data_IF_247576772576
#
_entry.id   IF_247576772576
#
_cell.length_a   1.000
_cell.length_b   1.000
_cell.length_c   1.000
_cell.angle_alpha   90.00
_cell.angle_beta   90.00
_cell.angle_gamma   90.00
#
_symmetry.space_group_name_H-M   'P 1'
#
loop_
_entity.id
_entity.type
_entity.pdbx_description
1 polymer ?
#
# COMPACT_ATOMS: atom_id res chain seq x y z
N UNK A 1 -7.68 -6.39 4.14
CA UNK A 1 -9.55 -6.15 4.87
C UNK A 1 -10.13 -5.75 4.12
N UNK A 2 -11.14 -5.41 3.36
CA UNK A 2 -12.15 -4.56 3.35
C UNK A 2 -12.01 -3.37 4.16
N UNK A 3 -11.91 -1.71 3.73
CA UNK A 3 -11.55 -0.98 4.27
C UNK A 3 -12.96 -0.92 4.84
N UNK A 4 -13.19 -0.33 6.28
CA UNK A 4 -14.52 0.23 6.83
C UNK A 4 -15.02 1.88 6.11
N UNK A 5 -16.33 2.24 6.40
CA UNK A 5 -16.53 3.86 6.25
C UNK A 5 -15.60 4.45 7.24
N UNK A 6 -15.26 3.91 8.55
CA UNK A 6 -14.39 4.70 9.39
C UNK A 6 -12.78 4.55 8.85
N UNK A 7 -12.35 3.61 8.79
CA UNK A 7 -11.15 3.93 7.77
C UNK A 7 -10.81 5.04 6.44
N UNK A 8 -11.80 5.06 5.68
CA UNK A 8 -11.95 5.75 4.48
C UNK A 8 -11.93 7.34 4.96
N UNK A 9 -12.79 7.78 5.88
CA UNK A 9 -12.45 8.87 6.86
C UNK A 9 -10.91 9.64 7.13
N UNK A 10 -10.03 8.44 7.41
CA UNK A 10 -8.55 8.57 7.92
C UNK A 10 -7.43 8.14 6.94
N UNK A 11 -8.26 7.64 5.58
CA UNK A 11 -6.87 7.38 5.46
C UNK A 11 -6.22 7.56 4.33
N UNK A 12 -6.31 9.22 4.19
CA UNK A 12 -5.47 10.39 3.70
C UNK A 12 -5.03 9.77 2.16
N UNK A 13 -3.98 10.05 2.00
CA UNK A 13 -3.29 9.95 0.84
C UNK A 13 -2.89 8.19 0.60
N UNK A 14 -3.39 7.54 1.04
CA UNK A 14 -2.65 6.07 0.85
C UNK A 14 -3.29 5.41 -0.14
N UNK A 15 -2.70 4.77 -1.29
CA UNK A 15 -4.09 4.13 -2.13
C UNK A 15 -4.68 3.09 -1.79
N UNK A 16 -5.65 2.99 -2.17
CA UNK A 16 -6.50 2.19 -2.18
C UNK A 16 -6.82 1.15 -4.11
N UNK A 17 -7.39 0.03 -4.07
CA UNK A 17 -7.74 -1.12 -4.99
C UNK A 17 -9.10 -0.83 -4.77
N UNK A 18 -10.29 -0.89 -5.88
CA UNK A 18 -11.61 -1.00 -6.34
C UNK A 18 -11.55 -2.42 -6.61
N UNK A 19 -11.62 -3.58 -5.53
CA UNK A 19 -12.12 -4.83 -6.21
C UNK A 19 -13.69 -5.52 -6.35
N UNK A 20 -14.22 -6.01 -7.72
CA UNK A 20 -15.30 -6.47 -7.76
C UNK A 20 -15.78 -7.69 -6.55
N UNK A 21 -16.84 -7.82 -6.27
CA UNK A 21 -17.54 -8.78 -5.01
C UNK A 21 -17.81 -9.74 -5.68
N UNK A 22 -18.30 -9.75 -7.10
CA UNK A 22 -19.03 -10.14 -8.49
C UNK A 22 -17.69 -11.30 -9.20
N UNK A 23 -16.68 -10.30 -9.40
CA UNK A 23 -15.75 -10.87 -10.21
C UNK A 23 -14.67 -11.51 -9.72
N UNK A 24 -14.01 -12.30 -9.45
CA UNK A 24 -13.06 -12.83 -8.46
C UNK A 24 -11.62 -12.11 -9.01
N UNK A 25 -10.82 -11.43 -7.84
CA UNK A 25 -9.46 -11.38 -8.74
C UNK A 25 -9.96 -9.73 -10.26
N UNK A 26 -10.75 -9.09 -10.01
CA UNK A 26 -11.06 -8.16 -11.12
C UNK A 26 -11.04 -6.88 -10.50
N UNK A 27 -10.45 -5.82 -10.84
CA UNK A 27 -10.20 -4.38 -10.16
C UNK A 27 -10.59 -3.52 -11.52
N UNK A 28 -11.00 -2.33 -10.86
CA UNK A 28 -10.96 -0.98 -11.61
C UNK A 28 -9.80 -0.61 -11.91
N UNK A 29 -9.68 -0.46 -13.12
CA UNK A 29 -8.79 0.14 -13.90
C UNK A 29 -9.21 1.35 -14.95
N UNK A 30 -7.90 2.47 -14.52
CA UNK A 30 -8.13 3.69 -14.92
C UNK A 30 -7.05 3.83 -16.04
N UNK A 31 -6.85 3.98 -16.84
CA UNK A 31 -6.07 4.37 -18.25
C UNK A 31 -5.87 6.49 -17.96
N UNK A 32 -5.55 7.05 -17.70
CA UNK A 32 -5.42 8.38 -18.19
C UNK A 32 -4.54 9.01 -19.32
N UNK A 33 -3.86 7.71 -19.83
CA UNK A 33 -2.55 8.12 -21.38
C UNK A 33 -3.08 9.58 -22.41
N UNK A 34 -2.85 10.26 -21.60
CA UNK A 34 -2.63 11.88 -22.85
C UNK A 34 -3.38 12.45 -22.14
N UNK A 35 -4.29 12.31 -20.72
CA UNK A 35 -5.31 13.35 -20.30
C UNK A 35 -4.18 14.26 -19.79
N UNK A 36 -4.50 14.92 -20.44
CA UNK A 36 -3.55 16.62 -19.42
C UNK A 36 -4.31 17.84 -19.14
N UNK A 37 -5.28 17.32 -19.50
CA UNK A 37 -6.61 19.06 -19.44
C UNK A 37 -8.06 18.76 -19.54
N UNK A 38 -9.12 19.31 -18.81
CA UNK A 38 -10.26 19.34 -19.03
C UNK A 38 -10.95 18.70 -20.59
N UNK A 39 -11.46 17.67 -20.92
CA UNK A 39 -13.00 17.42 -21.33
C UNK A 39 -13.77 17.14 -21.42
N UNK A 40 -14.82 18.09 -22.07
CA UNK A 40 -16.35 18.23 -21.92
C UNK A 40 -17.23 16.60 -21.59
N UNK A 41 -16.61 15.40 -22.40
CA UNK A 41 -16.97 14.42 -22.61
C UNK A 41 -16.26 13.52 -21.58
N UNK A 42 -15.07 13.83 -20.55
CA UNK A 42 -13.88 13.29 -20.18
C UNK A 42 -13.55 12.85 -21.63
N UNK A 43 -12.38 11.88 -21.17
CA UNK A 43 -11.44 11.00 -21.74
C UNK A 43 -10.84 10.04 -21.14
N UNK A 44 -9.88 9.25 -22.01
CA UNK A 44 -8.87 8.37 -21.29
C UNK A 44 -9.70 7.11 -21.19
N UNK A 45 -9.77 5.79 -20.64
CA UNK A 45 -10.39 4.51 -21.20
C UNK A 45 -10.88 3.82 -19.26
N UNK A 46 -11.41 3.69 -18.71
CA UNK A 46 -11.62 2.90 -17.44
C UNK A 46 -12.66 1.32 -18.11
N UNK A 47 -11.60 0.25 -17.37
CA UNK A 47 -12.36 -0.61 -17.63
C UNK A 47 -12.01 -1.40 -16.09
N UNK A 48 -11.46 -3.05 -16.65
CA UNK A 48 -11.36 -4.18 -15.55
C UNK A 48 -9.75 -4.83 -15.87
N UNK A 49 -9.30 -5.08 -14.62
CA UNK A 49 -8.13 -5.68 -14.90
C UNK A 49 -7.52 -7.08 -14.00
N UNK A 50 -7.15 -7.96 -13.87
CA UNK A 50 -7.36 -9.42 -13.26
C UNK A 50 -6.32 -9.14 -11.69
N UNK A 51 -5.66 -8.53 -11.83
CA UNK A 51 -4.51 -8.13 -10.72
C UNK A 51 -4.23 -6.44 -10.99
N UNK A 52 -4.45 -6.36 -9.47
CA UNK A 52 -4.01 -4.79 -9.17
C UNK A 52 -2.52 -4.63 -8.85
N UNK A 53 -1.34 -4.99 -9.73
CA UNK A 53 -0.15 -5.01 -9.64
C UNK A 53 0.61 -4.81 -11.31
N UNK A 54 1.12 -5.39 -11.68
CA UNK A 54 2.02 -4.78 -12.80
C UNK A 54 0.88 -5.49 -13.89
N UNK A 55 1.02 -4.59 -15.09
CA UNK A 55 2.25 -3.67 -15.61
C UNK A 55 1.12 -2.15 -15.61
N UNK A 56 1.81 -1.87 -14.49
CA UNK A 56 1.28 -0.35 -14.27
C UNK A 56 0.06 -0.05 -13.19
N UNK A 57 0.31 1.31 -12.12
CA UNK A 57 -0.61 1.28 -10.86
C UNK A 57 -2.08 1.72 -11.34
N UNK A 58 -2.68 1.07 -12.39
CA UNK A 58 -3.75 1.73 -13.08
C UNK A 58 -5.21 1.55 -12.43
N UNK A 59 -4.63 0.35 -11.30
CA UNK A 59 -5.87 0.10 -10.73
C UNK A 59 -5.75 0.53 -9.18
N UNK A 60 -4.71 1.27 -8.93
CA UNK A 60 -4.34 2.09 -7.49
C UNK A 60 -5.68 3.97 -7.34
N UNK A 61 -6.15 4.13 -6.56
CA UNK A 61 -6.63 5.17 -6.43
C UNK A 61 -6.59 5.92 -5.27
N UNK A 62 -6.68 7.45 -4.91
CA UNK A 62 -6.41 7.74 -3.63
C UNK A 62 -7.93 8.63 -3.75
N UNK A 63 -8.48 8.42 -2.71
CA UNK A 63 -9.32 8.77 -2.18
C UNK A 63 -9.28 10.58 -1.77
N UNK A 64 -10.00 11.72 -2.74
CA UNK A 64 -9.68 12.93 -2.16
C UNK A 64 -11.44 13.07 -1.65
N UNK A 65 -11.39 13.16 -0.59
CA UNK A 65 -12.52 13.85 0.66
C UNK A 65 -13.07 15.28 -0.21
N UNK A 66 -14.11 15.33 -0.66
CA UNK A 66 -14.61 16.73 -0.65
C UNK A 66 -15.40 17.21 0.54
N UNK A 67 -15.23 18.47 0.65
CA UNK A 67 -15.81 19.35 1.37
C UNK A 67 -17.30 19.20 1.73
N UNK A 68 -18.40 18.61 0.88
CA UNK A 68 -19.35 18.01 1.18
C UNK A 68 -19.96 16.18 1.72
N UNK A 69 -18.68 15.93 1.65
CA UNK A 69 -18.85 14.75 2.28
C UNK A 69 -18.38 13.49 0.94
N UNK A 70 -18.66 13.59 0.09
CA UNK A 70 -18.03 12.99 -0.81
C UNK A 70 -16.63 12.85 -1.43
N UNK A 71 -16.28 11.81 -2.39
CA UNK A 71 -14.84 11.82 -2.74
C UNK A 71 -14.62 11.84 -4.00
N UNK A 72 -13.73 12.38 -4.86
CA UNK A 72 -12.99 11.92 -5.89
C UNK A 72 -12.09 10.88 -5.92
N UNK A 73 -11.83 10.22 -6.94
CA UNK A 73 -11.47 8.79 -7.32
C UNK A 73 -10.17 9.34 -8.04
N UNK A 74 -8.93 9.72 -7.48
CA UNK A 74 -7.72 10.02 -8.53
C UNK A 74 -6.85 8.39 -8.98
N UNK A 75 -6.71 8.65 -9.70
CA UNK A 75 -5.53 7.94 -9.98
C UNK A 75 -3.80 7.88 -9.60
N UNK A 76 -3.42 6.90 -8.73
CA UNK A 76 -2.19 7.29 -8.74
C UNK A 76 -1.16 7.80 -9.96
N UNK A 77 -1.46 6.40 -11.24
CA UNK A 77 -0.48 6.26 -12.33
C UNK A 77 -0.68 7.69 -13.08
N UNK A 78 -2.07 8.77 -13.29
CA UNK A 78 -1.84 9.79 -13.64
C UNK A 78 -2.99 10.78 -12.88
N UNK A 79 -1.61 11.86 -12.12
CA UNK A 79 -2.05 12.91 -11.28
C UNK A 79 -3.00 13.67 -12.09
N UNK A 80 -3.45 14.28 -10.90
CA UNK A 80 -5.22 14.73 -11.12
C UNK A 80 -5.96 14.62 -12.78
N UNK A 81 -5.78 13.35 -12.68
CA UNK A 81 -6.84 12.45 -13.42
C UNK A 81 -7.40 11.68 -12.72
N UNK A 82 -9.13 11.99 -12.62
CA UNK A 82 -9.76 11.34 -12.22
C UNK A 82 -11.19 10.28 -12.65
N UNK A 83 -11.19 9.37 -12.11
CA UNK A 83 -12.52 8.60 -12.25
C UNK A 83 -13.76 9.58 -12.65
N UNK A 84 -14.53 9.55 -13.82
CA UNK A 84 -15.89 10.10 -14.30
C UNK A 84 -16.70 9.45 -14.77
N UNK A 85 -18.05 9.42 -14.01
CA UNK A 85 -19.22 9.12 -14.08
C UNK A 85 -20.09 9.79 -15.03
N UNK A 86 -20.65 9.70 -15.95
CA UNK A 86 -21.89 10.36 -16.91
C UNK A 86 -23.13 9.61 -17.18
N UNK A 87 -24.33 9.60 -15.89
CA UNK A 87 -25.37 9.00 -16.11
C UNK A 87 -25.88 9.19 -16.65
N UNK A 88 -26.29 10.43 -17.62
CA UNK A 88 -26.92 11.26 -18.64
C UNK A 88 -27.62 9.80 -19.69
N UNK A 89 -28.85 9.79 -18.85
CA UNK A 89 -30.04 9.13 -19.63
C UNK A 89 -30.35 7.67 -18.84
N UNK A 90 -29.19 7.44 -17.98
CA UNK A 90 -29.41 6.10 -17.14
C UNK A 90 -30.87 6.67 -15.74
N UNK A 91 -31.92 5.89 -16.30
CA UNK A 91 -33.08 6.41 -15.28
C UNK A 91 -33.63 4.84 -15.00
N UNK A 92 -33.23 3.78 -15.01
CA UNK A 92 -33.88 2.41 -15.09
C UNK A 92 -32.71 1.37 -15.30
N UNK A 93 -33.02 0.51 -14.80
CA UNK A 93 -32.35 -1.01 -14.45
C UNK A 93 -32.17 -1.62 -15.77
N UNK A 94 -30.80 -2.00 -16.32
CA UNK A 94 -30.72 -2.88 -17.33
C UNK A 94 -29.71 -4.20 -17.59
N UNK A 95 -29.77 -5.05 -18.30
CA UNK A 95 -28.89 -6.17 -18.22
C UNK A 95 -27.63 -5.30 -18.26
N UNK A 96 -26.71 -4.40 -19.40
CA UNK A 96 -26.00 -4.35 -19.44
C UNK A 96 -24.97 -2.44 -18.66
N UNK A 97 -26.33 -2.21 -18.17
CA UNK A 97 -26.15 -0.51 -17.41
C UNK A 97 -26.19 0.38 -18.73
N UNK A 98 -25.89 1.36 -18.42
CA UNK A 98 -25.71 2.38 -19.18
C UNK A 98 -24.67 3.59 -18.99
N UNK A 99 -25.15 4.60 -19.65
CA UNK A 99 -23.95 5.80 -19.09
C UNK A 99 -22.55 5.39 -19.87
N UNK A 100 -21.81 6.29 -19.34
CA UNK A 100 -20.16 5.96 -19.64
C UNK A 100 -19.44 6.64 -18.65
N UNK A 101 -18.61 5.75 -18.78
CA UNK A 101 -17.44 5.94 -17.02
C UNK A 101 -16.20 5.65 -17.97
N UNK A 102 -15.41 6.86 -17.52
CA UNK A 102 -14.18 7.04 -18.38
C UNK A 102 -13.45 7.87 -17.13
N UNK A 103 -12.27 8.97 -17.86
CA UNK A 103 -11.52 9.77 -16.48
C UNK A 103 -11.75 11.14 -17.41
N UNK A 104 -11.42 12.44 -16.04
CA UNK A 104 -11.15 13.66 -16.56
C UNK A 104 -10.08 14.38 -15.95
N UNK A 105 -9.15 15.08 -16.09
CA UNK A 105 -8.42 16.00 -15.65
C UNK A 105 -9.05 16.54 -14.91
N UNK A 106 -8.83 17.13 -13.16
CA UNK A 106 -9.69 17.43 -12.61
C UNK A 106 -11.04 17.28 -11.76
N UNK A 107 -11.22 17.34 -11.29
CA UNK A 107 -12.70 16.91 -10.18
C UNK A 107 -13.71 17.50 -10.37
N UNK A 108 -14.89 17.77 -10.99
CA UNK A 108 -16.21 18.61 -11.21
C UNK A 108 -17.46 17.87 -10.64
N UNK A 109 -18.54 17.89 -11.25
CA UNK A 109 -19.89 17.04 -10.52
C UNK A 109 -19.52 15.86 -10.55
N UNK A 110 -19.37 15.24 -12.01
CA UNK A 110 -19.11 14.11 -12.30
C UNK A 110 -18.35 13.22 -12.12
N UNK A 111 -17.17 13.11 -11.65
CA UNK A 111 -16.39 12.81 -10.68
C UNK A 111 -16.26 12.64 -9.20
N UNK A 112 -17.40 12.79 -8.51
CA UNK A 112 -17.56 12.99 -7.39
C UNK A 112 -18.38 11.92 -7.11
N UNK A 113 -18.26 11.37 -5.69
CA UNK A 113 -19.11 9.80 -5.55
C UNK A 113 -19.40 9.78 -3.84
N UNK A 114 -20.82 9.23 -3.69
CA UNK A 114 -21.02 8.45 -2.57
C UNK A 114 -20.35 7.43 -2.40
N UNK A 115 -19.74 7.50 -1.03
CA UNK A 115 -19.30 5.82 -1.03
C UNK A 115 -20.46 4.95 -0.28
N UNK A 116 -21.84 4.34 -0.03
CA UNK A 116 -22.29 3.60 0.96
C UNK A 116 -21.81 1.84 0.81
N UNK A 117 -21.88 1.87 2.24
CA UNK A 117 -21.24 0.78 2.87
C UNK A 117 -22.83 -0.56 2.58
N UNK A 118 -21.95 -1.44 2.41
CA UNK A 118 -23.10 -2.48 2.30
C UNK A 118 -22.84 -3.53 3.80
N UNK A 119 -23.88 -4.37 3.87
CA UNK A 119 -23.73 -5.26 5.29
C UNK A 119 -22.79 -6.05 5.22
N UNK A 120 -22.08 -6.67 4.10
CA UNK A 120 -21.10 -7.28 3.97
C UNK A 120 -19.57 -6.88 4.07
N UNK A 121 -19.63 -5.37 4.17
CA UNK A 121 -18.48 -4.88 4.27
C UNK A 121 -17.81 -3.95 3.17
N UNK A 122 -18.87 -4.26 1.75
CA UNK A 122 -18.08 -3.91 0.32
C UNK A 122 -18.99 -2.58 0.59
N UNK A 123 -18.78 -1.91 -0.64
CA UNK A 123 -19.63 -0.57 -0.79
C UNK A 123 -20.03 -0.40 -2.35
N UNK A 124 -21.66 0.46 -2.69
CA UNK A 124 -21.57 0.97 -3.60
C UNK A 124 -21.21 2.45 -3.94
N UNK A 125 -20.37 2.10 -5.40
CA UNK A 125 -20.01 4.62 -5.77
C UNK A 125 -21.43 4.80 -6.22
N UNK A 126 -22.13 5.61 -5.74
CA UNK A 126 -22.95 6.47 -5.94
C UNK A 126 -22.47 7.62 -6.95
N UNK A 127 -22.93 8.25 -7.91
CA UNK A 127 -22.68 9.89 -8.61
C UNK A 127 -23.40 10.58 -7.85
N UNK A 128 -22.77 11.96 -7.06
CA UNK A 128 -23.00 12.87 -6.75
C UNK A 128 -24.08 13.93 -7.60
N UNK A 129 -23.82 13.65 -8.93
CA UNK A 129 -24.58 14.43 -9.63
C UNK A 129 -25.70 13.78 -10.40
N UNK A 130 -25.53 12.49 -10.51
CA UNK A 130 -26.20 11.57 -11.05
C UNK A 130 -26.98 10.86 -10.13
N UNK A 131 -28.32 11.41 -9.11
CA UNK A 131 -28.86 10.93 -8.48
C UNK A 131 -29.69 9.54 -8.67
N UNK A 132 -29.10 7.95 -7.41
CA UNK A 132 -29.76 6.97 -7.60
C UNK A 132 -28.84 6.28 -9.05
N UNK A 133 -27.74 6.65 -9.66
CA UNK A 133 -26.70 6.17 -10.67
C UNK A 133 -25.52 5.71 -9.83
N UNK A 134 -25.34 4.15 -10.20
CA UNK A 134 -23.98 3.35 -9.13
C UNK A 134 -23.25 3.09 -10.69
N UNK A 135 -21.74 2.95 -10.43
CA UNK A 135 -21.08 2.40 -11.01
C UNK A 135 -21.11 0.77 -10.70
N UNK A 136 -20.94 0.60 -12.09
CA UNK A 136 -21.18 -0.90 -12.12
C UNK A 136 -19.63 -1.71 -13.28
N UNK A 137 -19.41 -3.03 -12.28
CA UNK A 137 -18.42 -3.47 -13.13
C UNK A 137 -18.69 -4.47 -13.52
N UNK A 138 -18.70 -5.12 -15.18
CA UNK A 138 -18.75 -6.58 -15.58
C UNK A 138 -17.51 -6.74 -16.04
N UNK A 139 -17.13 -7.88 -15.16
CA UNK A 139 -15.50 -8.53 -15.30
C UNK A 139 -15.79 -9.59 -16.25
N UNK A 140 -16.78 -10.40 -17.07
CA UNK A 140 -16.56 -11.25 -18.01
C UNK A 140 -15.85 -10.91 -18.91
N UNK A 141 -14.93 -12.30 -18.51
CA UNK A 141 -13.87 -12.70 -19.38
C UNK A 141 -12.58 -11.97 -19.03
N UNK A 142 -12.54 -11.54 -18.26
CA UNK A 142 -11.24 -10.89 -17.12
C UNK A 142 -10.43 -11.90 -16.49
N UNK A 143 -9.71 -12.51 -17.04
CA UNK A 143 -9.07 -14.12 -16.69
C UNK A 143 -7.66 -13.86 -16.49
N UNK A 144 -6.82 -12.92 -16.97
CA UNK A 144 -5.46 -12.94 -16.98
C UNK A 144 -5.15 -10.85 -16.73
N UNK A 145 -4.30 -10.64 -16.40
CA UNK A 145 -3.53 -9.10 -16.30
C UNK A 145 -3.37 -9.15 -18.49
N UNK A 146 -3.68 -7.80 -18.63
CA UNK A 146 -2.95 -7.27 -19.98
C UNK A 146 -2.72 -5.83 -19.85
N UNK A 147 -2.30 -5.89 -20.90
CA UNK A 147 -1.78 -4.25 -20.76
C UNK A 147 -2.75 -3.32 -20.87
N UNK A 148 -3.89 -3.71 -21.61
CA UNK A 148 -5.23 -3.00 -22.01
C UNK A 148 -6.44 -3.15 -21.01
N UNK A 149 -6.38 -4.27 -20.62
CA UNK A 149 -7.70 -4.28 -19.23
C UNK A 149 -8.39 -5.44 -20.25
N UNK A 150 -9.60 -5.29 -19.67
CA UNK A 150 -10.59 -6.00 -19.93
C UNK A 150 -11.99 -5.66 -20.05
N UNK A 151 -12.14 -6.23 -19.37
CA UNK A 151 -14.22 -6.39 -18.76
C UNK A 151 -14.80 -4.86 -19.26
N UNK A 152 -16.13 -4.58 -18.74
CA UNK A 152 -16.73 -2.84 -19.01
C UNK A 152 -17.30 -2.21 -17.71
N UNK A 153 -17.09 -1.28 -17.80
CA UNK A 153 -17.76 -0.44 -16.70
C UNK A 153 -18.37 0.64 -16.83
N UNK A 154 -19.63 0.60 -16.13
CA UNK A 154 -20.58 1.13 -16.92
C UNK A 154 -21.75 1.86 -15.61
N UNK A 155 -22.77 2.68 -15.97
CA UNK A 155 -23.74 3.11 -14.68
C UNK A 155 -24.90 2.04 -14.81
N UNK A 156 -25.27 1.82 -13.40
CA UNK A 156 -26.75 1.64 -13.39
C UNK A 156 -27.69 2.17 -12.38
N UNK A 157 -28.79 2.08 -12.42
CA UNK A 157 -29.72 3.25 -11.88
C UNK A 157 -30.52 2.29 -10.94
N UNK A 158 -30.36 2.43 -9.45
CA UNK A 158 -31.15 1.57 -8.58
C UNK A 158 -30.60 0.29 -7.79
N UNK A 159 -29.55 0.48 -7.89
CA UNK A 159 -28.42 -0.78 -7.65
C UNK A 159 -27.38 -0.84 -6.95
N UNK A 160 -27.72 -0.13 -5.69
CA UNK A 160 -26.89 0.31 -4.71
C UNK A 160 -27.06 -1.02 -3.95
N UNK A 161 -26.03 -2.21 -3.42
CA UNK A 161 -25.92 -2.95 -3.36
C UNK A 161 -26.13 -4.08 -4.38
N UNK A 162 -26.27 -3.95 -5.59
CA UNK A 162 -26.43 -4.76 -6.97
C UNK A 162 -25.30 -5.89 -7.14
N UNK A 163 -25.01 -7.19 -7.34
CA UNK A 163 -23.96 -7.88 -8.00
C UNK A 163 -22.76 -7.37 -8.78
N UNK A 164 -23.48 -6.48 -9.50
CA UNK A 164 -22.33 -5.84 -9.72
C UNK A 164 -21.31 -4.36 -9.65
N UNK A 165 -22.57 -3.83 -8.56
CA UNK A 165 -22.40 -2.47 -8.48
C UNK A 165 -21.54 -2.37 -6.56
N UNK A 166 -21.16 -3.53 -6.14
CA UNK A 166 -20.75 -3.94 -4.72
C UNK A 166 -19.03 -4.36 -5.35
N UNK A 167 -17.87 -3.38 -4.52
CA UNK A 167 -17.00 -3.34 -4.40
C UNK A 167 -16.34 -3.43 -3.03
N UNK A 168 -15.37 -4.27 -3.16
CA UNK A 168 -14.15 -4.22 -1.83
C UNK A 168 -13.33 -2.94 -2.35
N UNK A 169 -13.57 -1.95 -1.14
CA UNK A 169 -12.37 -1.05 -1.60
C UNK A 169 -11.41 -1.89 -0.30
N UNK A 170 -9.67 -1.90 -1.16
CA UNK A 170 -9.04 -2.48 -0.15
C UNK A 170 -7.50 -1.52 -0.08
N UNK A 171 -6.91 -1.69 0.91
CA UNK A 171 -5.44 -0.77 0.78
C UNK A 171 -4.72 -1.39 -0.41
N UNK A 172 -3.67 -0.81 -1.68
CA UNK A 172 -3.23 -1.17 -2.48
C UNK A 172 -2.33 -2.06 -2.48
N UNK A 173 -1.80 -3.17 -2.87
CA UNK A 173 0.41 -3.66 -2.26
C UNK A 173 0.95 -2.51 -2.75
N UNK A 174 1.70 -2.78 -1.02
CA UNK A 174 2.54 -1.35 -0.96
C UNK A 174 4.07 -1.87 -0.63
N UNK A 175 4.30 -3.04 -1.44
CA UNK A 175 5.49 -4.19 -1.41
C UNK A 175 6.32 -2.89 -1.92
N UNK A 176 7.95 -2.45 -1.52
CA UNK A 176 8.90 -2.15 -1.58
C UNK A 176 9.80 -2.89 -2.28
N UNK A 177 10.39 -2.27 -3.49
CA UNK A 177 11.90 -3.00 -3.83
C UNK A 177 12.92 -2.43 -2.94
N UNK A 178 12.72 -3.64 -1.89
CA UNK A 178 13.87 -3.49 -0.78
C UNK A 178 14.83 -4.98 -0.98
N UNK A 179 16.19 -4.63 -0.90
CA UNK A 179 16.90 -5.81 -0.98
C UNK A 179 17.28 -5.14 0.49
N UNK A 180 17.22 -6.39 1.78
CA UNK A 180 17.76 -6.69 3.13
C UNK A 180 19.37 -7.40 2.65
N UNK A 181 20.24 -6.70 3.50
CA UNK A 181 21.49 -7.34 3.53
C UNK A 181 21.71 -8.42 4.53
N UNK A 182 22.44 -9.83 4.34
CA UNK A 182 22.17 -10.56 5.28
C UNK A 182 23.28 -10.22 6.43
N UNK A 183 22.84 -9.95 7.56
CA UNK A 183 24.05 -9.35 8.35
C UNK A 183 25.16 -10.28 8.45
N UNK A 184 26.23 -9.72 8.50
CA UNK A 184 27.36 -10.25 8.69
C UNK A 184 27.87 -11.17 9.85
N UNK A 185 27.42 -10.88 11.26
CA UNK A 185 27.73 -11.31 12.40
C UNK A 185 26.15 -11.50 13.47
N UNK A 186 26.47 -12.60 14.58
CA UNK A 186 25.40 -13.07 15.26
C UNK A 186 24.61 -11.93 15.82
N UNK A 187 24.96 -10.86 16.33
CA UNK A 187 24.82 -9.52 17.11
C UNK A 187 24.51 -8.16 15.97
N UNK A 188 24.31 -7.87 14.66
CA UNK A 188 24.83 -7.60 13.74
C UNK A 188 23.30 -6.88 13.08
N UNK A 189 21.81 -7.58 13.37
CA UNK A 189 20.83 -7.52 12.85
C UNK A 189 20.55 -6.09 12.85
N UNK A 190 20.75 -5.09 13.91
CA UNK A 190 20.40 -3.49 13.67
C UNK A 190 21.40 -2.85 12.76
N UNK A 191 22.92 -3.20 12.47
CA UNK A 191 23.83 -2.93 11.37
C UNK A 191 23.45 -3.51 10.21
N UNK A 192 23.05 -4.53 9.79
CA UNK A 192 22.35 -5.05 8.48
C UNK A 192 21.28 -4.45 7.99
N UNK A 193 20.23 -4.36 8.48
CA UNK A 193 18.84 -3.23 8.57
C UNK A 193 19.17 -2.14 8.21
N UNK A 194 19.98 -1.13 9.01
CA UNK A 194 19.91 0.04 9.10
C UNK A 194 20.74 0.54 7.89
N UNK A 195 22.08 -0.43 7.30
CA UNK A 195 22.86 -0.05 6.21
C UNK A 195 22.02 -0.71 5.04
N UNK A 196 21.15 -1.52 5.35
CA UNK A 196 19.82 -2.24 3.95
C UNK A 196 18.97 -0.73 3.61
N UNK A 197 18.57 -0.07 4.57
CA UNK A 197 17.78 0.86 4.81
C UNK A 197 18.44 2.10 4.15
N UNK A 198 19.78 2.64 4.41
CA UNK A 198 20.50 3.29 3.12
C UNK A 198 20.80 2.88 2.30
N UNK A 199 21.04 2.24 1.60
CA UNK A 199 21.16 1.80 0.45
C UNK A 199 19.76 1.39 -0.27
N UNK A 200 18.86 1.71 0.16
CA UNK A 200 17.46 1.82 -0.49
C UNK A 200 17.20 3.00 -1.00
N UNK A 201 17.68 4.02 -0.21
CA UNK A 201 17.24 5.72 -0.01
C UNK A 201 18.96 6.33 -0.86
N UNK A 202 19.70 5.85 -0.62
CA UNK A 202 20.90 6.04 -1.46
C UNK A 202 21.87 4.58 -2.01
N UNK A 203 21.77 4.42 -3.10
CA UNK A 203 22.46 3.29 -3.75
C UNK A 203 23.74 3.17 -4.25
N UNK A 204 24.31 4.48 -3.74
CA UNK A 204 25.66 4.83 -3.70
C UNK A 204 26.34 4.90 -2.65
N UNK A 205 25.70 4.56 -1.59
CA UNK A 205 26.01 4.76 -0.30
C UNK A 205 26.91 3.93 0.23
N UNK A 206 28.63 4.27 1.07
CA UNK A 206 29.41 3.87 1.02
C UNK A 206 29.86 2.70 2.72
N UNK A 207 28.43 3.38 3.27
CA UNK A 207 28.16 2.67 4.45
C UNK A 207 28.01 1.13 4.50
N UNK A 208 28.93 -0.26 5.10
CA UNK A 208 28.99 -1.33 5.33
C UNK A 208 28.41 -1.35 6.80
N UNK A 209 27.75 -2.80 7.11
CA UNK A 209 28.24 -3.03 8.50
C UNK A 209 29.33 -2.98 9.31
N UNK A 210 29.89 -3.31 9.04
CA UNK A 210 31.43 -3.15 10.11
C UNK A 210 31.78 -1.58 9.76
N UNK A 211 31.70 -1.09 9.10
CA UNK A 211 31.84 0.87 9.06
C UNK A 211 31.09 1.59 9.99
N UNK A 212 29.99 0.67 10.19
CA UNK A 212 28.83 1.20 11.09
C UNK A 212 29.16 0.84 12.37
N UNK A 213 29.08 -0.31 12.75
CA UNK A 213 29.61 -1.08 13.93
C UNK A 213 30.96 0.04 14.61
N UNK A 214 31.88 0.33 13.98
CA UNK A 214 33.32 1.06 13.98
C UNK A 214 32.86 2.47 14.52
N UNK A 215 31.99 2.72 13.29
CA UNK A 215 31.53 3.86 14.09
C UNK A 215 30.45 4.65 15.78
N UNK A 216 29.67 3.73 15.48
CA UNK A 216 28.96 3.26 16.96
C UNK A 216 29.66 3.08 17.76
N UNK A 217 30.99 2.19 17.69
CA UNK A 217 31.75 1.95 19.20
C UNK A 217 32.53 2.57 19.19
N UNK A 218 33.19 3.65 18.40
CA UNK A 218 34.65 4.20 18.28
C UNK A 218 35.50 3.67 17.66
N UNK A 219 35.69 2.69 17.02
CA UNK A 219 36.53 1.59 16.93
C UNK A 219 37.07 1.77 15.33
N UNK A 220 37.85 1.08 14.69
CA UNK A 220 38.29 0.74 13.26
C UNK A 220 38.84 -0.11 13.47
N UNK A 221 38.55 -1.35 14.26
CA UNK A 221 39.08 -2.70 13.44
C UNK A 221 37.72 -3.86 13.01
N UNK A 222 36.99 -3.56 13.75
CA UNK A 222 35.63 -4.36 13.32
C UNK A 222 35.33 -4.95 12.43
N UNK A 223 36.06 -5.23 11.18
CA UNK A 223 35.79 -5.05 9.82
C UNK A 223 36.54 -6.95 9.58
N UNK A 224 35.74 -7.76 8.59
CA UNK A 224 36.89 -8.84 8.37
C UNK A 224 36.17 -10.08 9.64
N UNK A 225 37.51 -11.32 9.57
CA UNK A 225 37.45 -12.04 10.64
C UNK A 225 36.78 -11.27 11.80
N UNK A 226 38.14 -9.79 12.19
CA UNK A 226 37.66 -9.55 13.74
C UNK A 226 36.01 -8.80 13.92
N UNK A 227 35.25 -8.83 12.69
CA UNK A 227 33.63 -8.49 13.87
C UNK A 227 33.07 -9.50 14.87
N UNK A 228 33.70 -11.03 14.38
CA UNK A 228 33.18 -12.15 15.20
C UNK A 228 33.44 -11.74 16.72
N UNK A 229 34.67 -11.16 16.95
CA UNK A 229 35.34 -10.48 18.39
C UNK A 229 34.56 -9.89 19.75
N UNK A 230 34.55 -10.17 20.37
CA UNK A 230 33.39 -9.51 21.61
C UNK A 230 33.28 -8.38 22.01
N UNK A 231 34.10 -7.60 21.10
CA UNK A 231 34.41 -6.34 21.30
C UNK A 231 33.64 -5.32 20.06
N UNK A 232 32.99 -6.30 19.06
CA UNK A 232 32.93 -5.76 17.76
C UNK A 232 31.16 -6.26 17.42
N UNK A 233 30.95 -7.60 17.67
CA UNK A 233 29.55 -8.65 18.43
C UNK A 233 28.83 -8.36 19.02
N UNK A 234 28.19 -7.22 19.43
CA UNK A 234 27.65 -7.10 20.28
C UNK A 234 26.38 -6.02 19.65
N UNK A 235 24.92 -6.25 20.47
CA UNK A 235 23.65 -5.76 20.40
C UNK A 235 23.95 -3.86 20.30
N UNK A 236 23.08 -3.37 20.00
CA UNK A 236 22.90 -1.93 19.42
C UNK A 236 21.70 -1.51 19.29
N UNK A 237 21.65 -0.47 19.39
CA UNK A 237 20.47 0.57 19.09
C UNK A 237 19.74 0.68 18.07
N UNK A 238 18.64 0.45 17.26
CA UNK A 238 18.39 0.72 16.04
C UNK A 238 18.51 2.39 15.43
N UNK A 239 17.87 2.71 16.28
CA UNK A 239 17.71 4.72 16.37
C UNK A 239 18.89 5.55 16.09
N UNK A 240 20.07 4.85 16.98
CA UNK A 240 21.11 5.44 17.10
C UNK A 240 22.07 5.29 16.01
N UNK A 241 21.64 4.44 15.07
CA UNK A 241 22.58 3.31 13.79
C UNK A 241 21.65 4.66 12.67
N UNK A 242 20.73 4.24 12.77
CA UNK A 242 19.51 5.14 11.91
C UNK A 242 19.73 6.65 12.08
N UNK A 243 19.94 7.08 12.94
CA UNK A 243 20.96 8.36 13.29
C UNK A 243 21.85 9.08 12.66
N UNK A 244 22.75 8.28 12.55
CA UNK A 244 24.51 8.26 12.45
C UNK A 244 24.26 8.56 10.83
N UNK A 245 23.58 7.20 10.03
CA UNK A 245 23.25 7.22 8.46
C UNK A 245 22.00 8.64 8.03
N UNK A 246 21.86 9.28 9.49
CA UNK A 246 20.24 10.56 8.41
C UNK A 246 19.13 9.94 8.10
N UNK A 247 19.16 8.77 8.17
CA UNK A 247 17.29 7.90 7.63
C UNK A 247 16.77 8.11 8.61
N UNK A 248 16.68 8.25 10.52
CA UNK A 248 15.86 8.00 11.54
C UNK A 248 15.06 9.40 11.06
N UNK A 249 13.63 8.80 10.87
CA UNK A 249 12.61 10.13 10.97
C UNK A 249 11.79 9.60 12.40
N UNK A 250 11.54 8.59 13.17
CA UNK A 250 11.29 8.85 14.68
C UNK A 250 11.38 7.26 15.32
N UNK A 251 11.78 7.26 16.56
CA UNK A 251 11.38 6.79 17.23
C UNK A 251 10.03 6.02 18.46
N UNK A 252 9.42 5.25 17.64
CA UNK A 252 8.22 4.71 18.47
C UNK A 252 8.46 3.90 19.42
N UNK A 253 7.78 3.66 20.73
CA UNK A 253 8.25 2.69 21.41
C UNK A 253 6.76 2.13 21.49
N UNK A 254 5.68 1.46 20.02
CA UNK A 254 5.13 0.43 20.01
C UNK A 254 5.08 -0.11 18.86
N UNK A 255 4.46 -1.51 18.23
CA UNK A 255 3.93 -1.53 17.28
C UNK A 255 3.35 -0.67 16.71
N UNK A 256 3.43 -0.13 15.52
CA UNK A 256 2.72 0.73 14.51
C UNK A 256 0.99 -0.15 14.35
N UNK A 257 -0.07 0.60 13.84
CA UNK A 257 -1.12 0.28 13.27
C UNK A 257 -0.89 0.10 11.90
N UNK A 258 -1.86 -1.32 11.42
CA UNK A 258 -2.01 -1.25 9.78
C UNK A 258 -2.26 0.19 8.93
N UNK A 259 -3.40 0.85 8.98
CA UNK A 259 -2.97 2.16 9.09
C UNK A 259 -1.56 3.00 9.05
N UNK A 260 -0.90 3.09 10.46
CA UNK A 260 0.61 3.95 9.98
C UNK A 260 0.90 2.90 9.32
N UNK A 261 1.38 2.13 9.24
CA UNK A 261 1.93 0.80 8.10
C UNK A 261 1.67 1.33 6.89
N UNK A 262 0.38 1.81 6.92
CA UNK A 262 0.11 1.91 5.40
C UNK A 262 0.63 3.41 4.71
N UNK A 263 0.67 4.53 6.10
CA UNK A 263 1.00 6.05 5.59
C UNK A 263 2.55 5.64 5.45
N UNK A 264 3.67 5.04 6.25
CA UNK A 264 4.88 4.79 6.05
C UNK A 264 5.50 4.29 4.48
N UNK A 265 4.80 3.32 4.10
CA UNK A 265 4.94 2.55 2.82
C UNK A 265 4.24 3.48 1.99
N UNK A 266 3.62 4.50 1.88
CA UNK A 266 3.25 5.36 0.98
C UNK A 266 3.88 6.69 0.53
N UNK A 267 4.67 6.44 1.43
CA UNK A 267 6.40 7.72 1.59
C UNK A 267 7.29 6.48 0.60
N UNK A 268 7.34 5.62 0.29
CA UNK A 268 8.08 4.70 0.23
C UNK A 268 9.47 4.57 0.69
N UNK A 269 8.74 4.50 2.02
CA UNK A 269 9.49 4.34 3.34
C UNK A 269 8.88 2.70 4.15
N UNK A 270 10.35 2.29 4.08
CA UNK A 270 10.67 0.67 4.27
C UNK A 270 11.45 1.14 6.18
N UNK A 271 10.48 0.23 7.27
CA UNK A 271 11.18 0.79 8.46
C UNK A 271 11.52 -0.21 9.23
N UNK A 272 12.32 0.64 9.90
CA UNK A 272 13.31 -0.98 11.03
C UNK A 272 12.21 -1.43 12.09
N UNK A 273 11.79 -2.59 12.68
CA UNK A 273 11.30 -3.08 13.74
C UNK A 273 12.21 -3.89 14.76
N UNK A 274 12.14 -3.60 16.02
CA UNK A 274 12.63 -4.60 16.58
C UNK A 274 11.63 -5.36 17.43
N UNK A 275 11.89 -6.42 17.52
CA UNK A 275 10.95 -7.51 18.35
C UNK A 275 12.01 -8.12 19.73
N UNK A 276 11.01 -8.74 20.35
CA UNK A 276 11.71 -9.32 21.95
C UNK A 276 11.09 -10.37 22.30
N UNK A 277 11.75 -10.98 23.17
CA UNK A 277 11.29 -12.43 23.45
C UNK A 277 11.39 -12.12 25.38
N UNK A 278 10.49 -12.43 25.54
CA UNK A 278 10.47 -13.01 27.25
C UNK A 278 11.46 -13.59 27.79
N UNK A 279 12.54 -14.64 27.22
CA UNK A 279 13.36 -15.20 27.56
C UNK A 279 14.82 -13.85 27.28
N UNK A 280 14.65 -12.48 26.55
CA UNK A 280 15.36 -11.69 26.71
C UNK A 280 16.02 -11.44 25.05
N UNK A 281 16.75 -10.63 24.79
CA UNK A 281 17.54 -10.80 23.44
C UNK A 281 16.13 -9.86 22.69
N UNK A 282 16.81 -9.47 21.56
CA UNK A 282 15.82 -8.58 20.41
C UNK A 282 16.54 -8.81 19.20
N UNK A 283 15.58 -8.63 17.92
CA UNK A 283 16.04 -8.63 16.67
C UNK A 283 16.15 -7.86 16.20
N UNK A 284 16.40 -6.92 15.41
CA UNK A 284 15.98 -6.23 14.02
C UNK A 284 15.68 -6.48 12.81
N UNK A 285 14.46 -6.34 12.07
CA UNK A 285 14.08 -6.62 10.99
C UNK A 285 13.04 -5.35 10.24
N UNK A 286 13.20 -5.34 8.77
CA UNK A 286 12.91 -4.02 8.23
C UNK A 286 10.76 -5.05 7.79
N UNK A 287 9.98 -4.03 8.06
CA UNK A 287 8.41 -3.76 7.08
C UNK A 287 8.84 -3.14 5.95
N UNK A 288 9.02 -3.62 4.86
CA UNK A 288 8.87 -3.11 3.35
C UNK A 288 8.07 -3.15 2.64
N UNK A 289 6.64 -4.44 3.03
CA UNK A 289 5.48 -4.12 2.25
C UNK A 289 4.52 -4.64 3.17
N UNK A 290 3.38 -4.33 2.34
CA UNK A 290 1.87 -4.01 3.00
C UNK A 290 0.91 -5.00 1.84
N UNK A 291 0.39 -5.98 1.66
CA UNK A 291 -0.82 -6.57 0.87
C UNK A 291 -1.87 -7.06 1.56
N UNK A 292 -2.52 -7.28 0.57
CA UNK A 292 -3.80 -8.40 0.63
C UNK A 292 -3.70 -9.45 -0.13
N UNK A 293 -3.90 -10.76 0.24
CA UNK A 293 -4.19 -11.47 -0.23
C UNK A 293 -5.16 -12.65 -0.09
N UNK A 294 -6.51 -13.02 -0.65
CA UNK A 294 -7.33 -13.64 -0.58
C UNK A 294 -7.86 -12.86 1.41
N UNK A 295 -8.16 -11.82 1.14
CA UNK A 295 -9.26 -10.89 1.62
C UNK A 295 -8.30 -10.30 3.26
N UNK A 296 -7.24 -11.87 3.45
CA UNK A 296 -6.15 -11.70 4.59
C UNK A 296 -5.33 -10.02 4.04
N UNK A 297 -4.69 -9.87 5.22
CA UNK A 297 -3.38 -8.60 4.89
C UNK A 297 -2.63 -9.26 5.72
N UNK A 298 -1.14 -8.71 5.16
CA UNK A 298 -0.08 -9.33 5.33
C UNK A 298 1.09 -8.50 5.28
N UNK A 299 2.18 -8.51 5.82
CA UNK A 299 2.68 -7.77 5.96
C UNK A 299 4.44 -8.45 5.41
N UNK A 300 5.18 -7.78 4.48
CA UNK A 300 6.48 -8.17 4.03
C UNK A 300 7.71 -7.82 5.01
N UNK A 301 7.94 -8.69 5.65
CA UNK A 301 9.43 -8.67 6.52
C UNK A 301 10.35 -9.56 6.01
N UNK A 302 11.26 -8.22 5.84
CA UNK A 302 12.92 -8.94 5.47
C UNK A 302 13.97 -8.30 6.60
N UNK A 303 14.00 -9.80 7.02
CA UNK A 303 14.95 -10.40 8.30
C UNK A 303 16.24 -10.61 7.72
N UNK A 304 17.33 -10.21 8.37
CA UNK A 304 18.97 -10.06 8.14
C UNK A 304 19.21 -11.08 8.08
N UNK A 305 18.83 -12.05 8.84
CA UNK A 305 19.31 -13.86 8.97
C UNK A 305 18.76 -14.62 7.82
N UNK A 306 17.12 -14.65 8.44
CA UNK A 306 15.91 -15.80 8.09
C UNK A 306 15.89 -15.22 6.58
N UNK A 307 16.19 -14.16 6.14
CA UNK A 307 15.35 -13.26 4.69
C UNK A 307 14.00 -12.89 4.88
N UNK A 308 13.69 -13.20 3.37
CA UNK A 308 12.19 -12.41 3.67
C UNK A 308 11.21 -13.75 4.31
N UNK A 309 9.75 -12.77 4.65
CA UNK A 309 8.67 -13.81 4.95
C UNK A 309 7.45 -12.95 4.89
N UNK A 310 6.35 -13.73 4.12
CA UNK A 310 5.13 -13.13 4.29
C UNK A 310 4.09 -13.10 5.25
N UNK A 311 3.62 -12.25 6.54
CA UNK A 311 3.01 -12.80 7.93
C UNK A 311 2.13 -12.15 7.97
N UNK A 312 1.06 -12.26 8.81
CA UNK A 312 -0.07 -11.19 8.91
C UNK A 312 0.47 -10.43 9.77
N UNK A 313 -0.79 -9.58 9.69
CA UNK A 313 -0.17 -8.57 11.05
C UNK A 313 0.16 -9.02 12.58
N UNK A 314 -1.20 -9.73 13.13
CA UNK A 314 -1.56 -10.02 13.89
C UNK A 314 0.08 -11.07 14.91
N UNK A 315 -0.12 -12.20 13.89
CA UNK A 315 1.47 -12.98 13.73
C UNK A 315 2.27 -12.31 14.10
N UNK A 316 3.05 -11.58 13.42
CA UNK A 316 4.45 -10.62 13.87
C UNK A 316 3.84 -9.89 14.14
N UNK A 317 3.05 -9.31 15.16
CA UNK A 317 3.04 -8.43 16.01
C UNK A 317 3.20 -9.19 17.40
N UNK A 318 2.92 -10.37 17.59
CA UNK A 318 2.59 -11.38 18.85
C UNK A 318 3.37 -12.71 19.18
N UNK A 319 3.59 -12.78 17.77
CA UNK A 319 4.48 -14.14 17.27
C UNK A 319 5.68 -14.55 16.66
N UNK A 320 6.64 -13.70 16.15
CA UNK A 320 7.38 -13.52 15.24
C UNK A 320 8.24 -14.50 15.79
N UNK A 321 8.36 -15.59 14.96
CA UNK A 321 9.59 -16.58 15.31
C UNK A 321 9.34 -17.14 16.78
N UNK A 322 7.71 -17.48 16.35
CA UNK A 322 7.10 -18.27 18.01
C UNK A 322 6.59 -17.44 19.02
N UNK A 323 7.52 -16.60 19.56
CA UNK A 323 7.23 -15.77 20.43
C UNK A 323 7.86 -14.52 20.74
N UNK A 324 8.16 -14.21 19.80
CA UNK A 324 8.90 -12.57 19.66
C UNK A 324 7.43 -11.65 19.86
N UNK A 325 7.99 -10.69 20.11
CA UNK A 325 6.95 -9.39 20.23
C UNK A 325 7.61 -8.11 19.75
N UNK A 326 6.72 -7.79 18.80
CA UNK A 326 7.14 -6.45 18.13
C UNK A 326 6.86 -5.52 19.09
N UNK A 327 8.03 -4.68 20.00
CA UNK A 327 8.09 -4.08 21.04
C UNK A 327 7.56 -2.71 20.30
N UNK A 328 9.06 -2.22 19.62
CA UNK A 328 9.46 -0.93 18.98
C UNK A 328 9.58 -0.71 17.51
N UNK A 329 9.26 0.66 17.22
CA UNK A 329 9.67 0.99 15.90
C UNK A 329 10.28 2.24 15.42
N UNK A 330 10.94 2.31 14.17
CA UNK A 330 12.36 3.29 14.23
C UNK A 330 11.63 3.64 12.35
N UNK A 331 10.73 5.03 12.45
CA UNK A 331 10.23 5.00 11.00
C UNK A 331 11.70 6.42 10.03
N UNK A 332 11.57 6.08 9.02
CA UNK A 332 12.46 6.35 7.79
C UNK A 332 12.37 7.20 7.26
N UNK A 333 13.39 7.82 6.71
CA UNK A 333 13.39 8.74 5.72
C UNK A 333 14.36 8.58 4.42
N UNK A 334 14.22 9.35 3.58
CA UNK A 334 15.29 9.26 2.57
C UNK A 334 16.26 10.57 3.11
#
# INVERSE_FOLDING_TARGET
MPLSAADLATIGDIPITIRSTAFTNVYLRLDGTGVTAFSGSGAGKVNCQFSAGSPGPYEKFRLRKQADGSYALESVAFPNVYLRLDGTGVVSQTTGGGGTVNCQFGAGSSERFNLTAQADGSFSIESTAFTNVQLRMDGTGVTTTTDAGGGRVTAQFGASGGIHEKFYLALSDQRLDFAEQHQQQTQWCWAATSVSITAFYEPATTWTQCKLVNAEYGRDDCCGAAGSGVNCNKPWYPDLALRRMNHLNQYIKRALTLGEIGVELAKSAPFCVATYWQGGGGHAVVIRGRFVSNGVEYLTVSDPWDGESDVTYDNFRNKYKDSGTWGNTYTTKA
#
